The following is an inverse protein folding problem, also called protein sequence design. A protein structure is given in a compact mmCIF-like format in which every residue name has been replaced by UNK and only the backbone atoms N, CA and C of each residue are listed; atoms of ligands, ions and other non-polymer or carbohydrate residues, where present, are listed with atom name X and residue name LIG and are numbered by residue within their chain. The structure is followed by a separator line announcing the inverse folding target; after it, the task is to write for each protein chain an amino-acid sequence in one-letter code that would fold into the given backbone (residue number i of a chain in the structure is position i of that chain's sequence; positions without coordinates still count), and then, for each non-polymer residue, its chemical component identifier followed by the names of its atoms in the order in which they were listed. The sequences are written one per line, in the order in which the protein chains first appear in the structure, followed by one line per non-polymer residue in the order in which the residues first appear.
data_IF_236669447257
#
_entry.id   IF_236669447257
#
_cell.length_a   1.000
_cell.length_b   1.000
_cell.length_c   1.000
_cell.angle_alpha   90.00
_cell.angle_beta   90.00
_cell.angle_gamma   90.00
#
_symmetry.space_group_name_H-M   'P 1'
#
loop_
_entity.id
_entity.type
_entity.pdbx_description
1 polymer ?
#
# COMPACT_ATOMS: atom_id res chain seq x y z
N UNK A 1 33.14 53.25 19.56
CA UNK A 1 31.28 52.93 19.20
C UNK A 1 31.55 51.94 18.43
N UNK A 2 31.50 50.42 18.62
CA UNK A 2 31.46 49.84 17.67
C UNK A 2 29.81 49.13 17.86
N UNK A 3 29.33 48.92 16.18
CA UNK A 3 27.45 49.21 16.27
C UNK A 3 28.30 47.62 15.07
N UNK A 4 27.98 46.31 15.63
CA UNK A 4 27.93 45.09 14.86
C UNK A 4 26.82 44.80 14.41
N UNK A 5 26.57 45.13 13.27
CA UNK A 5 25.30 44.65 12.68
C UNK A 5 25.35 43.24 12.98
N UNK A 6 24.17 43.11 13.08
CA UNK A 6 23.93 41.39 13.13
C UNK A 6 22.78 41.00 11.76
N UNK A 7 23.90 40.82 11.05
CA UNK A 7 23.35 40.71 9.68
C UNK A 7 23.02 39.25 9.92
N UNK A 8 21.73 38.68 10.38
CA UNK A 8 21.00 37.30 10.06
C UNK A 8 20.87 37.04 8.53
N UNK A 9 21.65 35.82 8.22
CA UNK A 9 21.51 35.78 6.92
C UNK A 9 20.58 34.76 7.03
N UNK A 10 19.20 35.03 6.54
CA UNK A 10 18.10 33.94 6.03
C UNK A 10 18.38 32.95 4.82
N UNK A 11 18.97 32.02 5.11
CA UNK A 11 19.40 30.92 3.59
C UNK A 11 17.71 30.54 3.70
N UNK A 12 17.61 30.38 2.39
CA UNK A 12 16.27 29.52 1.66
C UNK A 12 16.65 28.44 1.49
N UNK A 13 15.59 27.15 1.92
CA UNK A 13 16.00 25.91 1.63
C UNK A 13 14.92 25.50 0.78
N UNK A 14 15.12 24.90 -0.26
CA UNK A 14 13.73 24.60 -1.29
C UNK A 14 14.44 22.70 -1.64
N UNK A 15 13.67 22.21 -1.18
CA UNK A 15 13.54 20.77 -1.44
C UNK A 15 11.80 20.35 -1.78
N UNK A 16 12.17 18.58 -1.78
CA UNK A 16 10.87 18.17 -2.89
C UNK A 16 10.60 16.98 -1.87
N UNK A 17 9.72 16.81 -1.46
CA UNK A 17 8.59 16.01 -0.59
C UNK A 17 7.87 15.40 -1.23
N UNK A 18 8.47 13.73 -0.98
CA UNK A 18 8.03 12.76 -1.50
C UNK A 18 7.22 12.18 -1.15
N UNK A 19 5.61 12.18 -1.41
CA UNK A 19 4.27 11.76 -0.99
C UNK A 19 4.29 10.20 -1.49
N UNK A 20 3.80 9.01 -1.24
CA UNK A 20 3.89 7.99 -1.77
C UNK A 20 2.66 7.66 -1.78
N UNK A 21 1.72 7.10 -2.74
CA UNK A 21 0.56 7.02 -2.67
C UNK A 21 -0.16 6.53 -1.52
N UNK A 22 0.25 5.21 -0.57
CA UNK A 22 -0.21 5.10 0.35
C UNK A 22 0.04 6.68 1.72
N UNK A 23 0.46 7.36 1.55
CA UNK A 23 0.28 8.46 2.25
C UNK A 23 -1.19 8.51 2.26
N UNK A 24 -2.01 8.79 1.43
CA UNK A 24 -3.22 8.99 1.11
C UNK A 24 -4.09 8.01 1.25
N UNK A 25 -3.74 6.58 1.77
CA UNK A 25 -4.61 5.40 2.48
C UNK A 25 -5.33 5.54 3.65
N UNK A 26 -6.41 5.27 3.85
CA UNK A 26 -6.62 4.83 5.26
C UNK A 26 -7.64 3.71 5.66
N UNK A 27 -6.64 3.02 6.66
CA UNK A 27 -7.24 1.75 6.69
C UNK A 27 -8.16 1.33 7.94
N UNK A 28 -9.71 1.44 7.39
CA UNK A 28 -10.65 1.66 8.57
C UNK A 28 -11.93 0.83 7.57
N UNK A 29 -11.99 0.38 8.15
CA UNK A 29 -13.47 -1.20 7.83
C UNK A 29 -14.56 -0.17 8.35
N UNK A 30 -15.57 0.61 8.28
CA UNK A 30 -16.55 0.79 8.69
C UNK A 30 -17.87 -0.40 9.14
N UNK A 31 -17.86 -1.00 8.43
CA UNK A 31 -18.56 -2.53 9.02
C UNK A 31 -17.47 -4.03 8.51
N UNK A 32 -18.11 -4.94 8.87
CA UNK A 32 -17.59 -5.95 8.40
C UNK A 32 -18.15 -6.69 7.00
N UNK A 33 -19.03 -6.01 6.78
CA UNK A 33 -19.97 -6.82 6.01
C UNK A 33 -19.96 -5.48 4.95
N UNK A 34 -18.56 -4.67 4.47
CA UNK A 34 -18.80 -3.78 3.22
C UNK A 34 -17.93 -4.11 2.30
N UNK A 35 -17.13 -5.06 2.72
CA UNK A 35 -16.07 -5.29 1.66
C UNK A 35 -17.07 -6.50 1.01
N UNK A 36 -17.86 -6.88 1.26
CA UNK A 36 -18.85 -8.05 0.42
C UNK A 36 -19.89 -6.94 -0.03
N UNK A 37 -20.29 -6.30 -0.04
CA UNK A 37 -21.24 -5.40 0.14
C UNK A 37 -20.71 -4.69 -1.54
N UNK A 38 -19.29 -3.87 -1.32
CA UNK A 38 -18.77 -3.39 -2.53
C UNK A 38 -18.46 -4.36 -3.18
N UNK A 39 -17.63 -5.44 -3.50
CA UNK A 39 -17.44 -6.53 -4.40
C UNK A 39 -18.77 -6.70 -4.92
N UNK A 40 -20.06 -6.84 -4.47
CA UNK A 40 -21.39 -7.22 -5.24
C UNK A 40 -22.33 -6.25 -5.96
N UNK A 41 -21.65 -4.86 -5.59
CA UNK A 41 -22.39 -3.69 -5.81
C UNK A 41 -21.75 -3.39 -7.52
N UNK A 42 -20.75 -3.86 -8.19
CA UNK A 42 -20.05 -3.69 -9.28
C UNK A 42 -19.54 -2.38 -9.22
N UNK A 43 -19.21 -1.80 -8.26
CA UNK A 43 -18.79 -0.58 -8.53
C UNK A 43 -16.99 -0.10 -8.47
N UNK A 44 -16.58 -1.64 -7.77
CA UNK A 44 -15.42 -1.80 -8.21
C UNK A 44 -15.03 -2.56 -9.96
N UNK A 45 -14.84 -1.44 -10.83
CA UNK A 45 -14.91 -1.98 -11.88
C UNK A 45 -13.43 -1.62 -12.71
N UNK A 46 -12.31 -1.62 -11.81
CA UNK A 46 -10.95 -1.74 -12.21
C UNK A 46 -10.27 -2.71 -11.57
N UNK A 47 -9.14 -3.70 -12.23
CA UNK A 47 -8.64 -4.39 -12.04
C UNK A 47 -7.31 -4.57 -12.17
N UNK A 48 -5.89 -5.13 -11.50
CA UNK A 48 -4.86 -4.81 -11.93
C UNK A 48 -4.47 -6.52 -11.17
N UNK A 49 -3.13 -7.07 -11.52
CA UNK A 49 -2.33 -8.19 -10.54
C UNK A 49 -1.15 -7.96 -10.69
N UNK A 50 -0.95 -8.31 -9.36
CA UNK A 50 0.67 -8.14 -9.62
C UNK A 50 1.71 -9.19 -9.34
N UNK A 51 2.21 -10.09 -9.78
CA UNK A 51 2.80 -11.44 -9.50
C UNK A 51 4.57 -11.19 -8.90
N UNK A 52 5.08 -11.53 -7.72
CA UNK A 52 6.20 -11.36 -7.38
C UNK A 52 6.92 -12.67 -7.12
N UNK A 53 8.37 -12.86 -7.57
CA UNK A 53 8.79 -14.18 -7.59
C UNK A 53 10.12 -14.36 -6.15
N UNK A 54 10.67 -14.77 -5.69
CA UNK A 54 11.28 -15.01 -4.64
C UNK A 54 11.84 -13.85 -3.62
N UNK A 55 9.95 -13.98 -2.77
CA UNK A 55 9.79 -13.21 -1.62
C UNK A 55 10.70 -13.15 -0.64
N UNK A 56 11.42 -13.17 -0.43
CA UNK A 56 12.31 -13.24 0.98
C UNK A 56 11.81 -13.14 2.50
N UNK A 57 10.35 -12.87 2.68
CA UNK A 57 9.62 -12.72 3.80
C UNK A 57 8.66 -14.55 3.59
N UNK A 58 9.63 -15.24 4.44
CA UNK A 58 8.82 -16.81 4.28
C UNK A 58 7.51 -17.10 4.99
N UNK A 59 7.16 -15.99 6.00
CA UNK A 59 6.43 -15.85 6.93
C UNK A 59 5.33 -14.64 6.57
N UNK A 60 4.32 -15.40 6.06
CA UNK A 60 2.92 -14.97 5.32
C UNK A 60 2.50 -13.95 5.58
N UNK A 61 2.53 -14.06 7.56
CA UNK A 61 1.61 -12.67 8.62
C UNK A 61 2.75 -11.55 8.43
N UNK A 62 3.89 -12.15 8.48
CA UNK A 62 5.27 -10.80 8.68
C UNK A 62 4.86 -10.16 7.35
N UNK A 63 4.36 -10.98 5.92
CA UNK A 63 4.41 -9.89 4.67
C UNK A 63 3.17 -9.46 4.65
N UNK A 64 2.27 -9.79 5.15
CA UNK A 64 0.86 -9.36 5.24
C UNK A 64 0.75 -7.95 6.48
N UNK A 65 1.69 -7.88 7.51
CA UNK A 65 1.44 -7.04 8.26
C UNK A 65 2.70 -5.90 7.75
N UNK A 66 3.23 -5.94 6.97
CA UNK A 66 3.65 -5.02 6.35
C UNK A 66 2.86 -4.36 5.26
N UNK A 67 2.54 -5.10 4.50
CA UNK A 67 1.27 -4.61 3.34
C UNK A 67 0.55 -3.56 4.24
N UNK A 68 -0.23 -4.21 5.06
CA UNK A 68 -0.77 -3.29 6.11
C UNK A 68 -0.40 -2.17 7.07
N UNK A 69 0.75 -2.41 7.54
CA UNK A 69 1.04 -1.02 7.91
C UNK A 69 1.60 -0.33 7.08
N UNK A 70 2.49 -0.48 6.22
CA UNK A 70 2.93 0.84 5.12
C UNK A 70 2.09 1.38 4.34
N UNK A 71 1.03 0.31 3.81
CA UNK A 71 -0.04 0.79 2.81
C UNK A 71 -1.32 0.77 3.05
N UNK A 72 -1.13 1.22 4.61
CA UNK A 72 -2.68 1.31 5.20
C UNK A 72 -3.71 0.09 4.89
N UNK A 73 -3.89 -1.06 4.65
CA UNK A 73 -4.37 -1.88 4.64
C UNK A 73 -5.09 -2.09 5.90
N UNK A 74 -6.29 -2.58 5.91
CA UNK A 74 -7.06 -3.57 6.56
C UNK A 74 -7.26 -5.17 6.69
N UNK A 75 -6.53 -6.07 7.22
CA UNK A 75 -7.00 -7.71 7.06
C UNK A 75 -8.35 -7.76 7.37
N UNK A 76 -8.94 -7.79 6.09
CA UNK A 76 -10.37 -9.02 6.36
C UNK A 76 -10.95 -9.92 6.59
N UNK A 77 -10.20 -10.30 6.21
CA UNK A 77 -10.06 -11.89 6.55
C UNK A 77 -8.59 -12.82 6.18
N UNK A 78 -8.63 -13.75 7.00
CA UNK A 78 -6.89 -14.64 6.34
C UNK A 78 -7.48 -15.87 6.28
N UNK A 79 -7.08 -17.01 5.45
CA UNK A 79 -7.21 -18.35 5.14
C UNK A 79 -5.89 -18.99 5.03
N UNK A 80 -5.00 -19.84 5.32
CA UNK A 80 -4.40 -20.52 5.54
C UNK A 80 -3.27 -19.12 5.13
N UNK A 81 -2.95 -19.61 3.27
CA UNK A 81 -1.86 -18.90 2.71
C UNK A 81 -2.65 -17.35 1.91
N UNK A 82 -3.68 -17.29 2.08
CA UNK A 82 -4.53 -15.93 1.07
C UNK A 82 -5.22 -15.11 2.33
N UNK A 83 -5.31 -13.97 1.72
CA UNK A 83 -5.69 -13.02 2.62
C UNK A 83 -6.43 -12.28 1.80
N UNK A 84 -7.48 -11.40 2.45
CA UNK A 84 -8.19 -10.17 1.89
C UNK A 84 -8.21 -9.08 2.60
N UNK A 85 -7.27 -8.34 2.13
CA UNK A 85 -7.38 -6.62 2.33
C UNK A 85 -8.15 -5.67 1.81
N UNK A 86 -8.57 -4.69 2.96
CA UNK A 86 -9.12 -3.57 2.23
C UNK A 86 -8.81 -1.71 2.91
N UNK A 87 -8.72 -0.99 2.02
CA UNK A 87 -8.24 0.27 2.57
C UNK A 87 -9.10 0.95 1.12
N UNK A 88 -9.42 2.83 1.86
CA UNK A 88 -9.87 3.38 0.68
C UNK A 88 -8.87 4.45 0.61
N UNK A 89 -8.69 5.62 -0.43
CA UNK A 89 -7.84 6.47 -0.36
C UNK A 89 -9.31 7.92 0.46
N UNK A 90 -8.19 8.66 0.47
CA UNK A 90 -8.86 10.46 1.44
C UNK A 90 -10.03 10.61 0.43
N UNK A 91 -10.50 10.43 -0.65
CA UNK A 91 -11.26 10.81 -2.06
C UNK A 91 -12.25 9.26 -1.87
N UNK A 92 -12.17 9.09 -0.83
CA UNK A 92 -13.17 7.37 -0.76
C UNK A 92 -13.13 6.76 -2.09
N UNK A 93 -11.96 6.19 -3.33
CA UNK A 93 -11.54 5.46 -3.91
C UNK A 93 -11.78 4.33 -3.03
N UNK A 94 -11.83 3.29 -3.19
CA UNK A 94 -11.90 1.92 -2.61
C UNK A 94 -10.90 1.05 -3.09
N UNK A 95 -10.50 0.24 -2.49
CA UNK A 95 -9.18 -0.98 -2.64
C UNK A 95 -9.57 -1.79 -2.47
N UNK A 96 -9.95 -2.74 -2.75
CA UNK A 96 -9.78 -4.60 -2.25
C UNK A 96 -8.54 -5.44 -2.85
N UNK A 97 -7.82 -6.07 -1.95
CA UNK A 97 -6.45 -6.73 -2.74
C UNK A 97 -6.86 -8.30 -2.03
N UNK A 98 -6.63 -9.24 -3.16
CA UNK A 98 -6.42 -10.82 -2.72
C UNK A 98 -5.01 -11.41 -2.62
N UNK A 99 -4.15 -10.97 -1.51
CA UNK A 99 -3.31 -11.74 -1.61
C UNK A 99 -3.01 -13.27 -1.21
N UNK A 100 -2.13 -13.69 -2.14
CA UNK A 100 -1.83 -15.50 -2.46
C UNK A 100 -0.47 -15.23 -2.17
N UNK A 101 -0.02 -16.57 -1.19
CA UNK A 101 1.49 -16.71 -1.52
C UNK A 101 1.28 -18.48 -1.55
N UNK A 102 2.35 -18.79 -2.28
CA UNK A 102 2.61 -20.14 -2.39
C UNK A 102 4.10 -20.64 -2.22
N UNK A 103 3.75 -21.36 -0.78
CA UNK A 103 5.41 -21.61 0.54
C UNK A 103 6.27 -22.38 -0.87
N UNK A 104 5.66 -23.19 -1.63
CA UNK A 104 6.99 -24.48 -2.41
C UNK A 104 7.64 -23.18 -3.54
N UNK A 105 6.87 -22.69 -4.11
CA UNK A 105 7.47 -22.27 -5.27
C UNK A 105 8.41 -20.43 -4.82
N UNK A 106 8.12 -19.93 -3.89
CA UNK A 106 8.34 -18.72 -3.00
C UNK A 106 7.11 -17.58 -4.02
N UNK A 107 6.53 -17.93 -4.42
CA UNK A 107 5.65 -16.79 -5.60
C UNK A 107 4.59 -16.21 -4.47
N UNK A 108 4.30 -15.15 -4.80
CA UNK A 108 3.50 -13.89 -4.15
C UNK A 108 2.36 -13.71 -5.13
N UNK A 109 1.32 -13.63 -5.43
CA UNK A 109 0.56 -13.03 -6.45
C UNK A 109 -0.57 -12.05 -5.51
N UNK A 110 -1.24 -10.92 -5.99
CA UNK A 110 -2.02 -9.89 -5.72
C UNK A 110 -2.73 -9.50 -6.91
N UNK A 111 -3.60 -9.46 -6.64
CA UNK A 111 -5.10 -9.62 -7.25
C UNK A 111 -5.70 -8.33 -6.61
N UNK A 112 -6.05 -7.13 -7.29
CA UNK A 112 -6.82 -5.98 -6.69
C UNK A 112 -7.91 -5.58 -7.52
N UNK A 113 -8.56 -5.00 -6.85
CA UNK A 113 -9.97 -4.19 -7.79
C UNK A 113 -10.16 -3.01 -6.78
N UNK A 114 -10.38 -1.87 -7.88
CA UNK A 114 -10.70 -0.48 -7.57
C UNK A 114 -11.89 -0.04 -8.03
N UNK A 115 -11.99 1.61 -7.83
CA UNK A 115 -13.55 2.36 -8.24
C UNK A 115 -12.19 3.36 -9.23
N UNK A 116 -10.88 3.06 -8.91
CA UNK A 116 -9.89 4.27 -9.86
C UNK A 116 -8.47 3.01 -10.40
N UNK A 117 -8.86 3.37 -11.20
CA UNK A 117 -7.07 2.41 -11.97
C UNK A 117 -5.61 2.72 -11.59
N UNK A 118 -6.05 4.50 -11.49
CA UNK A 118 -4.49 4.95 -10.99
C UNK A 118 -4.12 5.13 -9.62
N UNK A 119 -4.41 4.78 -9.29
CA UNK A 119 -4.80 4.42 -7.42
C UNK A 119 -4.26 3.32 -7.35
N UNK A 120 -4.86 2.19 -8.04
CA UNK A 120 -4.74 0.81 -7.83
C UNK A 120 -3.35 0.69 -8.22
N UNK A 121 -2.80 0.72 -9.68
CA UNK A 121 -0.98 0.53 -10.11
C UNK A 121 -0.80 0.86 -9.54
N UNK A 122 -0.52 2.37 -9.02
CA UNK A 122 -0.05 2.87 -8.29
C UNK A 122 1.02 2.03 -6.87
N UNK A 123 -0.40 1.98 -6.48
CA UNK A 123 -0.59 1.15 -4.86
C UNK A 123 0.64 -0.41 -5.23
N UNK A 124 0.07 -0.77 -6.49
CA UNK A 124 0.68 -1.83 -6.29
C UNK A 124 2.26 -1.98 -6.91
N UNK A 125 2.51 -0.77 -7.34
CA UNK A 125 3.97 -0.37 -7.58
C UNK A 125 4.64 -0.18 -6.66
N UNK A 126 3.58 0.18 -5.72
CA UNK A 126 4.35 0.57 -4.29
C UNK A 126 4.61 -0.35 -3.43
N UNK A 127 3.38 -1.68 -3.73
CA UNK A 127 3.79 -2.65 -2.68
C UNK A 127 4.90 -3.67 -2.99
N UNK A 128 4.64 -3.45 -5.12
CA UNK A 128 6.18 -4.29 -5.41
C UNK A 128 7.38 -3.98 -4.46
N UNK A 129 7.88 -2.99 -4.59
CA UNK A 129 8.69 -2.00 -4.19
C UNK A 129 9.02 -2.11 -2.63
N UNK A 130 8.22 -2.37 -1.72
CA UNK A 130 8.08 -2.68 -0.35
C UNK A 130 8.51 -4.10 -0.12
N UNK A 131 8.06 -4.68 -0.85
CA UNK A 131 8.42 -6.39 -0.73
C UNK A 131 9.54 -6.87 -1.18
N UNK A 132 9.95 -6.44 -2.45
CA UNK A 132 11.31 -6.83 -3.22
C UNK A 132 12.68 -6.45 -2.10
N UNK A 133 13.90 -7.32 -2.81
CA UNK A 133 15.25 -7.26 -1.45
C UNK A 133 15.55 -5.46 -2.19
N UNK A 134 15.49 -4.89 -0.57
CA UNK A 134 16.58 -3.79 -0.92
C UNK A 134 17.83 -4.23 -0.85
N UNK A 135 18.68 -3.88 -2.49
CA UNK A 135 19.96 -3.61 -2.66
C UNK A 135 20.42 -2.70 -1.59
N UNK A 136 21.30 -3.65 -0.38
CA UNK A 136 22.43 -2.62 0.17
C UNK A 136 23.37 -2.23 -0.79
N UNK A 137 23.34 -1.32 -1.27
CA UNK A 137 24.92 -0.66 -1.51
C UNK A 137 25.28 -0.40 -0.53
#
# INVERSE_FOLDING_TARGET
MDTSDDMSAHEKLDFWLQLPVSSYMIGRLPHRDTVSDLLSSGQLTDHASLHLEDVMDTDFSRLLSRVCLHCHFTLVEQVDKTASLYSHSIQDHHVCLLVKSETSSGQLSIEGKSNCQLLLSNLLAEIKQLLSPRETT
#
